data_IF_397466547374
#
_entry.id   IF_397466547374
#
_cell.length_a   1.000
_cell.length_b   1.000
_cell.length_c   1.000
_cell.angle_alpha   90.00
_cell.angle_beta   90.00
_cell.angle_gamma   90.00
#
_symmetry.space_group_name_H-M   'P 1'
#
loop_
_entity.id
_entity.type
_entity.pdbx_description
1 polymer ?
#
# COMPACT_ATOMS: atom_id res chain seq x y z
N UNK A 1 1.33 15.36 8.00
CA UNK A 1 0.01 14.32 7.35
C UNK A 1 -0.82 13.30 8.15
N UNK A 2 -1.61 13.30 7.91
CA UNK A 2 -2.74 12.31 8.64
C UNK A 2 -3.42 11.82 7.52
N UNK A 3 -3.67 10.06 7.75
CA UNK A 3 -4.68 9.11 7.12
C UNK A 3 -5.94 9.14 7.79
N UNK A 4 -6.96 9.84 7.12
CA UNK A 4 -8.56 9.47 7.72
C UNK A 4 -9.03 8.70 6.61
N UNK A 5 -9.22 7.67 7.59
CA UNK A 5 -10.04 6.47 7.36
C UNK A 5 -11.66 6.97 7.30
N UNK A 6 -12.61 6.56 5.91
CA UNK A 6 -13.80 6.41 5.75
C UNK A 6 -13.90 5.03 5.24
N UNK A 7 -15.48 4.40 5.93
CA UNK A 7 -16.20 3.29 4.87
C UNK A 7 -17.32 3.82 3.86
N UNK A 8 -17.19 3.22 2.54
CA UNK A 8 -18.35 3.24 1.31
C UNK A 8 -19.97 3.22 2.43
N UNK A 9 -19.85 2.13 2.85
CA UNK A 9 -21.22 1.86 3.28
C UNK A 9 -21.09 0.99 4.46
N UNK A 10 -22.34 0.35 5.12
CA UNK A 10 -21.94 0.46 6.81
C UNK A 10 -21.42 -0.95 6.91
N UNK A 11 -21.86 -1.75 6.15
CA UNK A 11 -21.12 -2.95 5.79
C UNK A 11 -19.70 -3.36 5.97
N UNK A 12 -18.80 -2.36 5.81
CA UNK A 12 -16.87 -2.38 5.80
C UNK A 12 -16.77 -1.72 6.61
N UNK A 13 -17.93 -0.92 7.87
CA UNK A 13 -17.39 -0.57 9.44
C UNK A 13 -16.58 -1.84 10.04
N UNK A 14 -16.62 -2.85 9.74
CA UNK A 14 -15.59 -3.73 10.61
C UNK A 14 -14.21 -3.81 10.07
N UNK A 15 -14.19 -3.65 8.92
CA UNK A 15 -12.71 -3.30 7.77
C UNK A 15 -12.22 -1.93 8.35
N UNK A 16 -13.38 -1.00 7.98
CA UNK A 16 -12.82 0.32 8.71
C UNK A 16 -12.14 -0.10 10.18
N UNK A 17 -12.73 -0.40 11.18
CA UNK A 17 -11.54 -0.68 12.41
C UNK A 17 -11.02 -1.55 12.37
N UNK A 18 -10.39 -2.17 11.49
CA UNK A 18 -8.90 -2.75 11.33
C UNK A 18 -8.09 -2.26 10.89
N UNK A 19 -8.23 -1.56 9.92
CA UNK A 19 -7.65 -0.41 9.39
C UNK A 19 -7.05 0.79 9.96
N UNK A 20 -7.95 1.47 10.65
CA UNK A 20 -7.72 2.38 11.89
C UNK A 20 -6.83 1.83 12.87
N UNK A 21 -7.02 0.56 13.35
CA UNK A 21 -6.21 -0.14 14.26
C UNK A 21 -4.48 -0.13 13.50
N UNK A 22 -4.97 -1.03 12.72
CA UNK A 22 -3.20 -1.37 11.62
C UNK A 22 -2.23 0.30 11.82
N UNK A 23 -3.53 1.36 11.44
CA UNK A 23 -2.34 2.58 11.00
C UNK A 23 -2.29 3.32 12.81
N UNK A 24 -3.04 3.13 13.64
CA UNK A 24 -2.87 3.33 15.02
C UNK A 24 -1.48 2.76 15.39
N UNK A 25 -1.55 1.71 14.92
CA UNK A 25 -0.38 0.88 15.83
C UNK A 25 0.56 0.81 15.23
N UNK A 26 1.25 0.46 13.45
CA UNK A 26 2.11 0.64 12.39
C UNK A 26 2.37 2.02 11.88
N UNK A 27 1.10 2.64 12.13
CA UNK A 27 1.40 3.58 10.91
C UNK A 27 2.97 4.45 10.96
N UNK A 28 3.19 4.98 12.04
CA UNK A 28 4.36 5.70 12.08
C UNK A 28 6.04 5.07 11.47
N UNK A 29 5.58 3.73 11.91
CA UNK A 29 6.64 2.70 11.31
C UNK A 29 6.58 2.54 10.32
N UNK A 30 5.58 2.48 8.78
CA UNK A 30 5.20 2.17 8.17
C UNK A 30 6.07 3.72 7.32
N UNK A 31 5.52 4.71 7.75
CA UNK A 31 6.19 6.09 7.24
C UNK A 31 7.36 6.09 7.22
N UNK A 32 7.75 5.95 7.93
CA UNK A 32 9.74 6.04 8.29
C UNK A 32 10.08 5.04 7.29
N UNK A 33 9.74 3.19 7.48
CA UNK A 33 10.36 2.71 6.66
C UNK A 33 10.16 3.14 5.17
N UNK A 34 8.84 3.15 4.79
CA UNK A 34 8.94 3.77 3.53
C UNK A 34 9.78 4.90 2.39
N UNK A 35 10.20 6.49 3.72
CA UNK A 35 10.95 7.48 3.49
C UNK A 35 12.14 6.54 3.17
N UNK A 36 12.59 6.08 4.42
CA UNK A 36 14.08 5.09 4.67
C UNK A 36 14.25 4.52 3.05
N UNK A 37 13.70 3.90 2.87
CA UNK A 37 13.77 2.48 1.82
C UNK A 37 13.84 3.17 0.66
N UNK A 38 12.94 4.27 0.17
CA UNK A 38 12.68 4.74 -1.18
C UNK A 38 13.86 5.89 -1.22
N UNK A 39 14.14 6.69 0.03
CA UNK A 39 15.36 7.74 -0.20
C UNK A 39 14.22 9.53 -0.22
N UNK A 40 12.61 9.06 -0.36
CA UNK A 40 11.58 10.16 -0.48
C UNK A 40 11.13 10.57 0.39
N UNK A 41 10.22 11.62 0.64
CA UNK A 41 9.60 11.98 2.04
C UNK A 41 8.21 12.01 1.51
N UNK A 42 7.33 11.77 2.23
CA UNK A 42 5.94 12.23 2.09
C UNK A 42 5.88 13.44 2.24
N UNK A 43 4.72 14.03 1.11
CA UNK A 43 4.50 15.45 1.10
C UNK A 43 3.13 15.44 2.39
N UNK A 44 3.40 17.06 3.21
CA UNK A 44 2.43 16.89 4.46
C UNK A 44 1.25 17.00 4.60
N UNK A 45 0.44 16.81 2.81
CA UNK A 45 -0.59 16.67 3.08
C UNK A 45 -1.47 15.67 3.46
N UNK A 46 -2.47 15.32 3.32
CA UNK A 46 -3.64 14.63 4.64
C UNK A 46 -4.04 13.65 3.15
N UNK A 47 -4.04 12.23 3.70
CA UNK A 47 -4.78 11.16 2.92
C UNK A 47 -5.80 11.00 3.34
N UNK A 48 -6.80 10.68 2.42
CA UNK A 48 -8.02 10.40 2.49
C UNK A 48 -8.09 9.25 2.02
N UNK A 49 -8.61 8.09 2.71
CA UNK A 49 -8.76 6.73 2.63
C UNK A 49 -10.20 6.07 2.68
N UNK A 50 -10.96 5.36 1.79
CA UNK A 50 -11.85 4.57 1.56
C UNK A 50 -12.04 3.72 1.53
N UNK A 51 -12.60 2.65 2.19
CA UNK A 51 -12.63 1.30 2.46
C UNK A 51 -13.82 0.67 2.12
N UNK A 52 -13.71 -0.13 0.87
CA UNK A 52 -14.78 -0.47 -0.11
C UNK A 52 -14.60 -1.84 -0.81
N UNK A 53 -14.92 -2.28 -1.19
CA UNK A 53 -15.12 -3.69 -2.24
C UNK A 53 -14.66 -3.57 -3.64
N UNK A 54 -13.59 -3.86 -3.70
CA UNK A 54 -13.04 -3.71 -5.32
C UNK A 54 -11.35 -3.76 -5.09
N UNK A 55 -10.89 -3.65 -6.02
CA UNK A 55 -9.49 -3.51 -6.44
C UNK A 55 -9.06 -2.06 -5.60
N UNK A 56 -7.51 -2.54 -4.36
CA UNK A 56 -6.85 -1.25 -4.06
C UNK A 56 -6.55 -0.43 -4.92
N UNK A 57 -6.46 1.10 -4.48
CA UNK A 57 -5.44 1.90 -5.38
C UNK A 57 -5.13 3.17 -4.02
N UNK A 58 -3.83 3.52 -4.78
CA UNK A 58 -3.56 4.70 -3.97
C UNK A 58 -4.17 5.99 -3.97
N UNK A 59 -4.97 6.70 -5.08
CA UNK A 59 -5.55 8.04 -5.52
C UNK A 59 -4.37 8.83 -5.82
N UNK A 60 -4.28 9.97 -5.54
CA UNK A 60 -3.34 10.80 -5.93
C UNK A 60 -3.93 12.12 -4.84
N UNK A 61 -3.50 13.00 -5.29
CA UNK A 61 -3.85 14.54 -4.97
C UNK A 61 -5.08 14.93 -5.01
N UNK A 62 -5.72 15.23 -4.30
CA UNK A 62 -7.75 15.25 -4.33
C UNK A 62 -8.60 13.86 -5.22
N UNK A 63 -7.48 13.14 -4.34
CA UNK A 63 -8.40 11.19 -4.66
C UNK A 63 -8.13 11.07 -3.57
N UNK A 64 -9.12 10.20 -2.86
CA UNK A 64 -8.97 9.05 -2.19
C UNK A 64 -8.28 7.78 -2.54
N UNK A 65 -7.47 7.02 -1.41
CA UNK A 65 -7.01 6.33 -1.53
C UNK A 65 -8.11 4.91 -1.12
N UNK A 66 -8.05 4.56 -1.94
CA UNK A 66 -9.47 3.29 -1.78
C UNK A 66 -8.98 1.90 -1.38
N UNK A 67 -9.40 0.96 -0.38
CA UNK A 67 -8.86 -0.11 0.17
C UNK A 67 -9.51 -1.12 0.38
N UNK A 68 -9.50 -2.53 -0.33
CA UNK A 68 -10.53 -3.55 -0.19
C UNK A 68 -10.68 -3.87 1.64
N UNK A 69 -11.76 -4.02 1.76
CA UNK A 69 -12.39 -4.52 2.82
C UNK A 69 -12.47 -6.01 2.88
N UNK A 70 -12.46 -7.10 2.02
CA UNK A 70 -12.33 -8.38 2.66
C UNK A 70 -11.41 -8.69 2.70
N UNK A 71 -9.79 -7.92 2.70
CA UNK A 71 -8.89 -8.49 2.86
C UNK A 71 -8.41 -8.97 4.02
N UNK A 72 -7.48 -10.51 4.54
CA UNK A 72 -7.43 -10.83 5.56
C UNK A 72 -6.30 -9.52 6.04
N UNK A 73 -5.40 -9.74 7.52
CA UNK A 73 -5.57 -8.88 7.95
C UNK A 73 -3.87 -8.20 7.34
N UNK A 74 -2.95 -9.66 7.37
CA UNK A 74 -1.96 -9.66 6.52
C UNK A 74 -1.72 -9.09 5.36
N UNK A 75 -2.97 -9.35 4.59
CA UNK A 75 -2.83 -9.00 3.58
C UNK A 75 -3.41 -7.11 3.35
N UNK A 76 -4.17 -6.55 4.42
CA UNK A 76 -4.51 -5.23 4.65
C UNK A 76 -3.27 -4.64 4.90
N UNK A 77 -2.14 -5.18 5.99
CA UNK A 77 -1.02 -4.50 5.95
C UNK A 77 -0.03 -3.99 5.10
N UNK A 78 0.07 -5.26 4.13
CA UNK A 78 0.87 -5.23 2.70
C UNK A 78 0.42 -4.79 1.86
N UNK A 79 -0.83 -4.84 1.55
CA UNK A 79 -1.33 -3.57 0.65
C UNK A 79 -1.80 -2.24 0.89
N UNK A 80 -1.73 -2.36 2.43
CA UNK A 80 -1.56 -0.81 2.90
C UNK A 80 -0.39 0.15 2.67
N UNK A 81 0.64 -0.93 2.76
CA UNK A 81 2.16 -0.28 2.46
C UNK A 81 2.36 0.20 0.85
N UNK A 82 1.81 -0.76 0.27
CA UNK A 82 1.42 -0.97 -1.00
C UNK A 82 1.30 0.32 -1.69
N UNK A 83 -0.05 0.83 -1.19
CA UNK A 83 -0.98 1.52 -1.62
C UNK A 83 0.06 2.92 -1.43
N UNK A 84 0.47 2.97 -0.31
CA UNK A 84 1.49 4.21 0.18
C UNK A 84 2.52 4.59 -0.29
N UNK A 85 3.21 3.18 -0.48
CA UNK A 85 4.81 3.28 -1.81
C UNK A 85 4.12 4.28 -2.86
N UNK A 86 2.94 3.87 -3.38
CA UNK A 86 2.68 4.51 -4.45
C UNK A 86 2.50 6.11 -4.43
N UNK A 87 2.01 6.35 -3.26
CA UNK A 87 1.34 7.58 -3.17
C UNK A 87 3.42 8.77 -3.12
N UNK A 88 4.30 7.87 -2.74
CA UNK A 88 5.19 8.62 -2.16
C UNK A 88 5.97 8.77 -3.59
N UNK A 89 5.49 7.93 -4.68
CA UNK A 89 6.19 8.35 -6.02
C UNK A 89 5.76 9.35 -6.93
N UNK A 90 4.70 10.32 -5.82
CA UNK A 90 4.43 11.23 -6.30
C UNK A 90 3.97 12.13 -7.80
N UNK A 91 4.92 11.93 -8.44
CA UNK A 91 4.90 12.25 -10.11
C UNK A 91 4.52 11.43 -11.25
N UNK A 92 3.94 10.30 -11.40
CA UNK A 92 3.64 9.46 -12.22
C UNK A 92 2.19 9.64 -12.71
N UNK A 93 1.76 9.33 -13.95
CA UNK A 93 1.01 10.37 -14.60
C UNK A 93 -0.19 8.55 -14.95
N UNK A 94 0.65 8.01 -14.87
CA UNK A 94 0.12 6.48 -14.44
C UNK A 94 0.59 5.67 -13.46
N UNK A 95 0.21 5.36 -12.44
CA UNK A 95 0.21 4.62 -11.40
C UNK A 95 -0.16 3.24 -11.27
N UNK A 96 -0.41 2.36 -12.31
CA UNK A 96 -0.47 1.60 -12.76
C UNK A 96 0.52 0.92 -14.01
N UNK A 97 1.21 1.46 -14.14
CA UNK A 97 1.94 0.51 -15.46
C UNK A 97 2.96 -0.22 -14.33
N UNK A 98 3.50 -1.02 -15.58
CA UNK A 98 4.44 -1.85 -15.30
C UNK A 98 5.66 -1.04 -14.65
N UNK A 99 6.06 -0.63 -14.94
CA UNK A 99 7.39 0.48 -14.93
C UNK A 99 7.26 1.10 -13.65
N UNK A 100 6.27 1.43 -13.33
CA UNK A 100 6.00 2.11 -11.61
C UNK A 100 5.81 1.41 -11.23
N UNK A 101 5.71 -0.06 -10.97
CA UNK A 101 5.37 -1.19 -10.42
C UNK A 101 6.83 -1.95 -10.01
N UNK A 102 7.69 -1.65 -10.98
CA UNK A 102 9.37 -2.18 -10.92
C UNK A 102 9.95 -1.08 -10.20
N UNK A 103 9.41 0.14 -10.32
CA UNK A 103 10.04 1.38 -9.87
C UNK A 103 9.67 1.05 -7.94
N UNK A 104 8.21 0.85 -7.86
CA UNK A 104 8.34 0.45 -6.41
C UNK A 104 8.56 -0.53 -6.01
N UNK A 105 8.73 -1.75 -6.46
CA UNK A 105 9.31 -3.14 -6.03
C UNK A 105 10.54 -3.33 -5.34
N UNK A 106 11.82 -2.09 -5.87
CA UNK A 106 12.58 -1.87 -5.52
C UNK A 106 12.93 -1.45 -4.06
N UNK A 107 12.25 -0.66 -3.50
CA UNK A 107 11.73 -0.60 -2.32
C UNK A 107 10.85 -0.84 -1.37
N UNK A 108 9.92 -1.69 -2.14
CA UNK A 108 8.42 -1.97 -1.47
C UNK A 108 9.00 -3.14 -0.25
N UNK A 109 9.49 -3.97 -1.57
CA UNK A 109 10.50 -5.22 -0.71
C UNK A 109 11.17 -4.89 0.71
N UNK A 110 11.78 -4.38 0.70
CA UNK A 110 12.92 -4.04 2.15
C UNK A 110 12.38 -3.31 2.86
N UNK A 111 10.92 -2.34 2.67
CA UNK A 111 10.16 -2.24 3.49
C UNK A 111 9.76 -3.56 4.20
N UNK A 112 8.60 -3.99 3.47
CA UNK A 112 7.87 -4.84 4.08
C UNK A 112 9.18 -6.36 4.88
N UNK A 113 10.20 -6.00 5.01
CA UNK A 113 11.23 -7.43 5.36
C UNK A 113 11.48 -6.34 6.64
N UNK A 114 11.58 -4.72 6.55
CA UNK A 114 12.01 -4.27 8.05
C UNK A 114 10.76 -4.61 8.64
N UNK A 115 10.12 -4.20 8.66
CA UNK A 115 8.77 -3.65 8.94
C UNK A 115 7.98 -4.98 10.10
N UNK A 116 7.91 -6.91 8.54
CA UNK A 116 7.37 -7.81 9.18
C UNK A 116 8.14 -9.03 9.04
N UNK A 117 9.55 -8.82 8.43
CA UNK A 117 9.71 -9.94 7.96
C UNK A 117 10.63 -10.18 7.06
N UNK A 118 10.95 -11.30 6.16
CA UNK A 118 11.46 -11.45 4.96
C UNK A 118 10.80 -12.82 4.52
N UNK A 119 9.59 -13.65 5.64
CA UNK A 119 8.51 -14.65 5.35
C UNK A 119 7.11 -13.83 4.93
N UNK A 120 7.08 -12.60 5.44
CA UNK A 120 6.20 -11.63 5.24
C UNK A 120 6.41 -11.22 3.95
N UNK A 121 7.50 -10.21 3.31
CA UNK A 121 7.43 -10.24 2.31
C UNK A 121 7.43 -10.51 1.12
N UNK A 122 7.65 -12.35 1.68
CA UNK A 122 7.43 -13.75 0.09
C UNK A 122 6.36 -13.51 -0.01
N UNK A 123 5.78 -13.75 1.09
CA UNK A 123 3.86 -14.05 0.84
C UNK A 123 3.22 -12.84 0.19
N UNK A 124 4.01 -11.58 0.63
CA UNK A 124 3.00 -10.46 -0.14
C UNK A 124 3.83 -10.73 -1.57
N UNK A 125 4.86 -10.91 -1.84
CA UNK A 125 5.34 -11.12 -3.67
C UNK A 125 4.23 -12.01 -4.25
N UNK A 126 4.41 -13.27 -3.34
CA UNK A 126 3.56 -14.61 -3.79
C UNK A 126 1.91 -13.79 -4.33
N UNK A 127 1.47 -13.72 -3.52
CA UNK A 127 -0.22 -12.84 -3.73
C UNK A 127 -0.32 -11.65 -4.62
N UNK A 128 0.80 -11.22 -4.59
CA UNK A 128 0.76 -9.75 -5.70
C UNK A 128 1.03 -10.17 -7.29
N UNK A 129 2.15 -11.19 -7.30
CA UNK A 129 2.19 -11.60 -8.53
C UNK A 129 1.27 -12.77 -8.84
N UNK A 130 0.01 -13.15 -8.09
CA UNK A 130 -0.94 -13.85 -8.50
C UNK A 130 -2.02 -12.53 -9.21
N UNK A 131 -2.06 -11.71 -8.74
CA UNK A 131 -3.05 -10.72 -9.38
C UNK A 131 -3.20 -10.61 -10.85
N UNK A 132 -2.46 -10.38 -11.47
CA UNK A 132 -1.91 -10.30 -13.07
C UNK A 132 -0.64 -10.98 -13.57
N UNK A 133 -0.57 -11.00 -14.86
CA UNK A 133 0.67 -10.92 -15.61
C UNK A 133 1.69 -10.05 -15.24
N UNK A 134 1.31 -8.66 -15.38
CA UNK A 134 1.67 -7.62 -14.80
C UNK A 134 2.82 -7.41 -13.75
N UNK A 135 1.81 -7.97 -12.86
CA UNK A 135 2.44 -7.82 -11.59
C UNK A 135 3.68 -9.04 -11.29
N UNK A 136 3.43 -10.21 -11.79
CA UNK A 136 4.30 -10.78 -12.19
C UNK A 136 5.73 -10.88 -12.72
N UNK A 137 5.27 -10.13 -13.71
CA UNK A 137 6.39 -9.60 -14.62
C UNK A 137 7.27 -8.48 -13.71
N UNK A 138 6.87 -7.66 -13.01
CA UNK A 138 6.95 -6.54 -11.75
C UNK A 138 8.12 -7.21 -11.00
N UNK A 139 7.43 -8.14 -10.56
CA UNK A 139 8.54 -8.46 -8.83
C UNK A 139 9.68 -9.35 -10.09
N UNK A 140 9.48 -10.28 -10.88
CA UNK A 140 10.66 -10.65 -11.56
C UNK A 140 11.37 -9.98 -11.82
N UNK A 141 11.36 -8.84 -12.18
CA UNK A 141 12.56 -8.05 -12.04
C UNK A 141 13.40 -7.66 -10.99
N UNK A 142 12.84 -7.73 -9.71
CA UNK A 142 13.11 -7.01 -8.44
C UNK A 142 14.17 -8.57 -8.06
N UNK A 143 14.45 -9.53 -8.62
CA UNK A 143 14.72 -10.93 -8.61
C UNK A 143 16.42 -10.94 -9.43
#
# INVERSE_FOLDING_TARGET
MQVLFEAQSEEFIGALGEYKEIWTLEGEKIISALEKNSGKKFNTEDIQVIIYEGISRSGREGRPMMLRASYTRDVKLGTLVHELGHRLQTNTKDMTSLEVHMELNVYLYPTWVELYGEEFADIMVEIESSRTDMYKEAWNTYK
#
